data_IF_610618698323
#
_entry.id   IF_610618698323
#
_cell.length_a   1.000
_cell.length_b   1.000
_cell.length_c   1.000
_cell.angle_alpha   90.00
_cell.angle_beta   90.00
_cell.angle_gamma   90.00
#
_symmetry.space_group_name_H-M   'P 1'
#
loop_
_entity.id
_entity.type
_entity.pdbx_description
1 polymer ?
#
# COMPACT_ATOMS: atom_id res chain seq x y z
N UNK A 1 19.53 5.74 -7.97
CA UNK A 1 18.50 6.40 -7.85
C UNK A 1 17.49 5.36 -8.42
N UNK A 2 16.46 5.27 -7.37
CA UNK A 2 15.25 3.87 -7.30
C UNK A 2 14.37 4.00 -8.28
N UNK A 3 14.38 3.85 -9.43
CA UNK A 3 13.03 3.36 -10.36
C UNK A 3 12.21 2.12 -9.45
N UNK A 4 11.13 2.18 -10.26
CA UNK A 4 10.49 1.01 -9.92
C UNK A 4 10.21 -0.17 -11.08
N UNK A 5 11.12 -1.09 -10.59
CA UNK A 5 11.05 -1.89 -12.05
C UNK A 5 10.32 -3.60 -11.53
N UNK A 6 10.13 -3.33 -10.57
CA UNK A 6 9.24 -4.99 -10.05
C UNK A 6 8.42 -4.17 -9.12
N UNK A 7 7.22 -5.19 -9.15
CA UNK A 7 5.94 -5.03 -8.03
C UNK A 7 5.67 -6.08 -8.25
N UNK A 8 5.23 -5.87 -6.72
CA UNK A 8 4.82 -7.14 -5.87
C UNK A 8 3.61 -6.62 -5.28
N UNK A 9 2.30 -7.65 -6.22
CA UNK A 9 1.38 -7.29 -6.02
C UNK A 9 0.20 -8.88 -4.80
N UNK A 10 -0.64 -8.04 -4.21
CA UNK A 10 -1.47 -8.74 -3.34
C UNK A 10 -2.67 -9.15 -3.67
N UNK A 11 -3.35 -10.10 -4.20
CA UNK A 11 -4.52 -10.61 -5.02
C UNK A 11 -5.18 -11.46 -4.05
N UNK A 12 -6.38 -11.77 -4.00
CA UNK A 12 -7.38 -12.66 -3.06
C UNK A 12 -8.95 -12.60 -3.97
N UNK A 13 -10.13 -13.60 -3.67
CA UNK A 13 -10.84 -13.44 -3.85
C UNK A 13 -12.08 -12.31 -3.86
N UNK A 14 -11.75 -10.88 -3.19
CA UNK A 14 -12.09 -9.70 -3.00
C UNK A 14 -12.68 -9.29 -4.34
N UNK A 15 -13.80 -8.41 -4.43
CA UNK A 15 -13.99 -7.66 -5.53
C UNK A 15 -12.75 -6.70 -5.81
N UNK A 16 -12.03 -6.15 -4.60
CA UNK A 16 -11.15 -5.26 -5.31
C UNK A 16 -10.05 -5.67 -5.68
N UNK A 17 -10.12 -7.01 -5.83
CA UNK A 17 -8.84 -7.63 -6.60
C UNK A 17 -8.53 -7.12 -8.40
N UNK A 18 -9.44 -7.17 -8.83
CA UNK A 18 -9.32 -6.38 -10.48
C UNK A 18 -9.17 -5.38 -10.21
N UNK A 19 -9.38 -4.37 -9.18
CA UNK A 19 -9.24 -3.18 -9.60
C UNK A 19 -8.00 -2.91 -9.37
N UNK A 20 -7.04 -3.44 -8.30
CA UNK A 20 -5.91 -3.83 -7.65
C UNK A 20 -4.62 -4.26 -8.81
N UNK A 21 -5.02 -5.44 -9.87
CA UNK A 21 -4.33 -5.77 -10.78
C UNK A 21 -4.29 -4.66 -11.81
N UNK A 22 -5.73 -3.77 -12.06
CA UNK A 22 -5.83 -3.02 -13.16
C UNK A 22 -4.76 -1.96 -12.84
N UNK A 23 -4.83 -1.84 -11.69
CA UNK A 23 -3.77 -0.47 -11.49
C UNK A 23 -2.44 -0.58 -11.36
N UNK A 24 -1.94 -2.04 -10.28
CA UNK A 24 -0.67 -2.81 -10.95
C UNK A 24 -0.19 -2.66 -12.38
N UNK A 25 -0.50 -3.32 -13.10
CA UNK A 25 -0.62 -2.56 -14.99
C UNK A 25 -0.25 -1.30 -14.99
N UNK A 26 -1.19 -0.64 -14.60
CA UNK A 26 -1.18 0.73 -15.28
C UNK A 26 0.10 1.42 -14.87
N UNK A 27 0.46 1.27 -13.20
CA UNK A 27 1.94 1.39 -12.92
C UNK A 27 2.95 1.06 -13.48
N UNK A 28 3.00 -0.51 -13.81
CA UNK A 28 3.81 -1.09 -14.59
C UNK A 28 4.28 -0.53 -15.72
N UNK A 29 2.83 -0.50 -16.23
CA UNK A 29 3.38 0.58 -17.62
C UNK A 29 4.06 1.82 -17.61
N UNK A 30 3.51 3.08 -16.26
CA UNK A 30 4.32 4.18 -16.28
C UNK A 30 5.39 3.77 -15.83
N UNK A 31 6.24 3.11 -15.28
CA UNK A 31 7.18 2.90 -14.48
C UNK A 31 8.53 1.77 -15.56
N UNK A 32 7.99 1.12 -16.41
CA UNK A 32 8.63 0.01 -17.01
C UNK A 32 9.30 -1.00 -16.37
N UNK A 33 8.01 -1.60 -15.38
CA UNK A 33 8.09 -2.86 -14.45
C UNK A 33 7.45 -4.02 -14.60
N UNK A 34 8.36 -4.97 -14.10
CA UNK A 34 7.13 -5.87 -13.87
C UNK A 34 6.16 -6.11 -12.69
N UNK A 35 5.53 -7.03 -13.10
CA UNK A 35 4.09 -7.60 -11.95
C UNK A 35 4.47 -9.03 -11.56
N UNK A 36 4.94 -9.39 -10.13
CA UNK A 36 4.28 -10.66 -9.69
C UNK A 36 3.09 -10.72 -9.01
N UNK A 37 2.08 -10.95 -9.04
CA UNK A 37 1.17 -11.08 -8.51
C UNK A 37 1.07 -12.57 -7.26
N UNK A 38 0.74 -12.25 -6.52
CA UNK A 38 0.89 -13.29 -4.99
C UNK A 38 -0.60 -13.77 -4.84
N UNK A 39 -1.43 -14.26 -5.49
CA UNK A 39 -2.60 -14.98 -5.14
C UNK A 39 -2.79 -15.69 -3.74
N UNK A 40 -3.26 -15.37 -2.73
CA UNK A 40 -3.32 -15.73 -1.33
C UNK A 40 -4.84 -16.16 -0.83
N UNK A 41 -4.82 -17.94 -0.92
CA UNK A 41 -5.75 -18.16 -0.69
C UNK A 41 -5.93 -18.25 1.18
N UNK A 42 -6.92 -18.59 1.54
CA UNK A 42 -7.31 -18.80 3.10
C UNK A 42 -7.84 -20.02 3.42
N UNK A 43 -7.58 -20.80 3.90
CA UNK A 43 -8.05 -22.10 4.43
C UNK A 43 -9.36 -21.74 5.08
N UNK A 44 -10.82 -22.02 5.11
CA UNK A 44 -11.60 -21.78 6.04
C UNK A 44 -11.17 -22.82 7.85
N UNK A 45 -10.83 -21.53 8.60
CA UNK A 45 -10.86 -22.40 9.71
C UNK A 45 -11.96 -23.01 10.57
N UNK A 46 -13.21 -23.28 10.20
CA UNK A 46 -14.18 -24.30 10.67
C UNK A 46 -13.60 -25.46 10.04
N UNK A 47 -13.16 -25.76 8.93
CA UNK A 47 -12.62 -26.87 8.37
C UNK A 47 -11.36 -27.63 8.99
N UNK A 48 -10.19 -26.94 8.96
CA UNK A 48 -9.17 -26.67 9.76
C UNK A 48 -9.35 -27.75 10.70
N UNK A 49 -10.28 -27.56 11.32
CA UNK A 49 -10.54 -28.41 13.00
C UNK A 49 -10.88 -29.44 12.81
N UNK A 50 -11.14 -30.54 11.67
CA UNK A 50 -11.77 -31.33 11.29
C UNK A 50 -10.98 -31.98 10.45
N UNK A 51 -9.58 -31.37 9.92
CA UNK A 51 -8.39 -32.71 9.30
C UNK A 51 -7.66 -33.16 10.44
N UNK A 52 -7.65 -34.41 10.67
CA UNK A 52 -6.88 -34.88 11.66
C UNK A 52 -5.32 -35.74 10.61
N UNK A 53 -5.46 -35.38 9.49
CA UNK A 53 -4.18 -35.37 8.49
C UNK A 53 -4.00 -34.69 7.66
N UNK A 54 -2.71 -34.24 7.07
CA UNK A 54 -2.35 -33.32 5.99
C UNK A 54 -2.75 -33.71 4.97
N UNK A 55 -2.64 -34.44 4.45
CA UNK A 55 -3.72 -34.99 3.29
C UNK A 55 -5.34 -34.73 3.24
N UNK A 56 -6.34 -34.83 3.89
CA UNK A 56 -7.44 -33.94 4.24
C UNK A 56 -7.13 -33.00 4.34
N UNK A 57 -6.13 -32.10 5.22
CA UNK A 57 -6.68 -30.91 5.13
C UNK A 57 -6.24 -30.13 3.77
N UNK A 58 -5.33 -30.66 3.08
CA UNK A 58 -4.96 -30.41 1.37
C UNK A 58 -6.68 -30.42 0.69
N UNK A 59 -7.15 -31.36 1.18
CA UNK A 59 -8.30 -31.69 0.00
C UNK A 59 -9.39 -30.96 0.57
N UNK A 60 -9.89 -30.54 1.77
CA UNK A 60 -10.31 -29.65 2.56
C UNK A 60 -10.03 -28.14 1.81
N UNK A 61 -8.71 -27.84 1.88
CA UNK A 61 -8.49 -25.87 1.39
C UNK A 61 -8.51 -26.55 -0.24
N UNK A 62 -8.41 -27.39 -0.93
CA UNK A 62 -8.85 -27.66 -2.62
C UNK A 62 -10.19 -27.52 -2.57
N UNK A 63 -11.34 -28.07 -1.85
CA UNK A 63 -12.29 -28.01 -2.12
C UNK A 63 -13.20 -26.61 -1.47
N UNK A 64 -12.93 -25.92 -0.60
CA UNK A 64 -12.85 -24.59 -0.41
C UNK A 64 -13.03 -23.30 -1.20
N UNK A 65 -11.69 -23.84 -1.61
CA UNK A 65 -10.91 -23.14 -2.80
C UNK A 65 -11.43 -22.89 -4.28
N UNK A 66 -13.21 -23.32 -4.36
CA UNK A 66 -13.77 -23.34 -5.64
C UNK A 66 -14.49 -22.19 -5.73
N UNK A 67 -14.65 -20.94 -4.89
CA UNK A 67 -15.09 -19.84 -4.96
C UNK A 67 -13.94 -19.24 -5.93
N UNK A 68 -12.68 -19.06 -4.94
CA UNK A 68 -11.14 -18.20 -5.45
C UNK A 68 -10.61 -18.74 -6.47
N UNK A 69 -10.96 -20.35 -6.49
CA UNK A 69 -10.19 -20.63 -7.95
C UNK A 69 -10.82 -20.07 -9.34
N UNK A 70 -12.20 -19.81 -9.16
CA UNK A 70 -12.78 -18.99 -10.54
C UNK A 70 -12.82 -17.81 -10.57
N UNK A 71 -12.55 -17.11 -9.20
CA UNK A 71 -12.26 -15.66 -9.19
C UNK A 71 -10.25 -15.82 -9.36
N UNK A 72 -10.06 -16.78 -8.90
CA UNK A 72 -8.13 -16.67 -9.51
C UNK A 72 -8.40 -17.00 -11.21
N UNK A 73 -8.69 -17.47 -11.74
CA UNK A 73 -8.99 -18.19 -13.36
C UNK A 73 -9.61 -16.43 -13.59
N UNK A 74 -9.86 -16.35 -13.30
CA UNK A 74 -11.12 -14.99 -13.82
C UNK A 74 -10.01 -13.44 -13.68
N UNK A 75 -9.04 -13.57 -13.03
CA UNK A 75 -7.89 -12.67 -12.86
C UNK A 75 -6.98 -12.74 -13.77
N UNK A 76 -6.42 -13.84 -13.94
CA UNK A 76 -5.49 -14.70 -14.68
C UNK A 76 -6.07 -14.03 -16.28
N UNK A 77 -6.73 -14.55 -16.52
CA UNK A 77 -7.37 -13.99 -18.23
C UNK A 77 -7.35 -12.57 -18.01
N UNK A 78 -7.75 -11.46 -16.99
CA UNK A 78 -7.63 -9.89 -16.97
C UNK A 78 -6.17 -9.94 -17.51
N UNK A 79 -4.99 -10.55 -16.66
CA UNK A 79 -3.47 -10.38 -16.63
C UNK A 79 -3.27 -10.20 -18.09
N UNK A 80 -3.89 -11.88 -18.39
CA UNK A 80 -3.32 -12.61 -19.84
C UNK A 80 -3.80 -11.76 -21.03
N UNK A 81 -4.96 -10.92 -21.08
CA UNK A 81 -5.18 -9.84 -22.22
C UNK A 81 -4.57 -8.78 -21.95
N UNK A 82 -3.54 -8.56 -21.41
CA UNK A 82 -2.74 -7.25 -21.18
C UNK A 82 -1.59 -7.71 -21.84
N UNK A 83 -0.44 -6.70 -22.82
CA UNK A 83 0.62 -7.09 -23.70
C UNK A 83 1.84 -7.71 -22.68
N UNK A 84 1.57 -7.36 -20.92
CA UNK A 84 3.15 -7.01 -20.40
C UNK A 84 2.55 -8.66 -19.46
N UNK A 85 3.24 -9.59 -19.42
CA UNK A 85 3.18 -10.44 -18.73
C UNK A 85 3.47 -10.36 -16.80
N UNK A 86 2.85 -11.25 -16.47
CA UNK A 86 2.46 -11.43 -15.29
C UNK A 86 3.28 -12.99 -14.72
N UNK A 87 4.14 -12.78 -13.57
CA UNK A 87 4.25 -13.77 -12.83
C UNK A 87 3.21 -14.12 -12.01
N UNK A 88 3.06 -15.53 -11.43
CA UNK A 88 2.07 -15.66 -10.34
C UNK A 88 2.35 -16.94 -9.63
N UNK A 89 2.35 -16.59 -8.68
CA UNK A 89 2.14 -17.68 -7.39
C UNK A 89 1.61 -17.64 -6.08
N UNK A 90 0.81 -18.82 -6.46
CA UNK A 90 -0.42 -19.16 -5.11
C UNK A 90 0.39 -19.03 -3.65
N UNK A 91 0.07 -18.94 -2.88
CA UNK A 91 0.08 -18.88 -1.21
C UNK A 91 -1.09 -19.58 -0.70
N UNK A 92 -0.93 -20.84 0.13
CA UNK A 92 -2.07 -21.35 0.64
C UNK A 92 -2.17 -21.49 2.42
N UNK A 93 -2.74 -20.74 2.99
CA UNK A 93 -2.87 -20.95 4.46
C UNK A 93 -2.07 -19.71 5.31
N UNK A 94 -1.78 -19.69 6.24
CA UNK A 94 -1.52 -18.65 7.64
C UNK A 94 -0.15 -18.67 7.01
N UNK A 95 0.54 -18.96 6.03
CA UNK A 95 1.81 -18.46 5.63
C UNK A 95 2.22 -17.36 4.72
N UNK A 96 0.69 -16.49 4.62
CA UNK A 96 0.84 -15.69 3.48
C UNK A 96 1.76 -14.44 3.69
N UNK A 97 1.50 -14.13 4.94
CA UNK A 97 1.99 -12.83 5.38
C UNK A 97 3.19 -13.08 5.21
N UNK A 98 4.30 -14.56 5.75
CA UNK A 98 5.24 -14.75 5.86
C UNK A 98 5.97 -14.37 4.20
N UNK A 99 5.30 -15.29 3.14
CA UNK A 99 5.47 -15.41 1.86
C UNK A 99 5.48 -14.37 1.41
N UNK A 100 4.57 -13.52 1.47
CA UNK A 100 4.34 -11.98 0.98
C UNK A 100 5.66 -11.11 1.19
N UNK A 101 5.94 -11.23 2.72
CA UNK A 101 6.80 -10.27 3.01
C UNK A 101 8.43 -10.72 3.04
N UNK A 102 8.86 -12.09 2.57
CA UNK A 102 10.21 -12.52 2.15
C UNK A 102 9.93 -12.41 0.44
N UNK A 103 9.32 -12.22 -0.59
CA UNK A 103 9.16 -12.01 -1.74
C UNK A 103 9.07 -10.51 -2.00
N UNK A 104 8.59 -9.41 -0.83
CA UNK A 104 8.55 -8.19 -1.17
C UNK A 104 10.36 -7.65 -0.69
N UNK A 105 11.30 -8.69 -0.58
CA UNK A 105 12.64 -8.16 -0.93
C UNK A 105 13.27 -7.83 -1.99
N UNK A 106 12.48 -8.62 -3.30
CA UNK A 106 13.12 -8.66 -4.28
C UNK A 106 12.07 -7.49 -5.18
N UNK A 107 11.10 -6.68 -4.49
CA UNK A 107 10.34 -5.66 -5.01
C UNK A 107 10.78 -4.44 -4.91
N UNK A 108 10.46 -3.05 -5.62
CA UNK A 108 10.62 -1.98 -5.69
C UNK A 108 9.37 -0.90 -5.18
N UNK A 109 8.18 -1.71 -5.11
CA UNK A 109 6.61 -1.24 -4.86
C UNK A 109 5.68 -2.75 -4.43
N UNK A 110 5.72 -2.63 -3.26
CA UNK A 110 4.55 -3.55 -2.76
C UNK A 110 3.02 -3.12 -2.93
N UNK A 111 1.91 -3.82 -3.78
CA UNK A 111 0.50 -3.46 -3.76
C UNK A 111 -0.51 -4.47 -3.13
N UNK A 112 -1.18 -3.92 -2.23
CA UNK A 112 -1.88 -4.55 -1.00
C UNK A 112 -3.38 -3.63 -1.08
N UNK A 113 -4.25 -4.34 -0.65
CA UNK A 113 -5.76 -3.87 -0.84
C UNK A 113 -5.96 -3.47 0.82
N UNK A 114 -6.50 -2.35 1.00
CA UNK A 114 -7.00 -1.83 2.36
C UNK A 114 -7.58 -2.89 3.23
N UNK A 115 -7.10 -2.92 4.57
CA UNK A 115 -8.22 -3.93 5.55
C UNK A 115 -9.88 -3.70 4.97
N UNK A 116 -10.04 -4.60 4.81
CA UNK A 116 -11.48 -4.63 5.14
C UNK A 116 -12.12 -5.33 6.33
N UNK A 117 -12.69 -5.21 6.71
CA UNK A 117 -13.95 -5.60 8.11
C UNK A 117 -14.97 -6.56 7.60
N UNK A 118 -14.59 -8.16 7.67
CA UNK A 118 -16.38 -8.47 7.83
C UNK A 118 -16.36 -9.47 6.89
N UNK A 119 -15.32 -10.09 5.80
CA UNK A 119 -15.67 -10.88 4.82
C UNK A 119 -14.83 -12.18 4.58
N UNK A 120 -14.87 -13.20 5.60
CA UNK A 120 -13.75 -14.51 5.74
C UNK A 120 -12.95 -14.45 4.30
N UNK A 121 -13.17 -13.90 2.90
CA UNK A 121 -12.45 -14.32 1.74
C UNK A 121 -11.11 -13.53 1.29
N UNK A 122 -10.72 -12.77 2.66
CA UNK A 122 -9.67 -11.85 2.70
C UNK A 122 -7.97 -12.45 3.54
N UNK A 123 -7.22 -11.72 3.11
CA UNK A 123 -5.96 -12.28 3.99
C UNK A 123 -6.40 -11.96 5.43
N UNK A 124 -5.41 -12.65 6.32
CA UNK A 124 -5.49 -12.94 7.91
C UNK A 124 -5.70 -11.08 8.34
N UNK A 125 -5.86 -10.80 9.44
CA UNK A 125 -6.09 -9.83 10.30
C UNK A 125 -5.04 -9.01 10.32
N UNK A 126 -4.43 -8.71 10.65
CA UNK A 126 -3.01 -7.87 10.41
C UNK A 126 -2.19 -7.81 9.38
N UNK A 127 -2.67 -8.43 8.50
CA UNK A 127 -2.11 -8.84 7.03
C UNK A 127 -1.30 -7.51 6.92
N UNK A 128 -1.66 -6.37 5.87
CA UNK A 128 -1.87 -4.99 5.91
C UNK A 128 -0.63 -4.81 6.75
N UNK A 129 -0.75 -4.56 7.70
CA UNK A 129 0.03 -3.92 9.13
C UNK A 129 1.27 -4.42 8.95
N UNK A 130 1.14 -6.01 8.85
CA UNK A 130 2.46 -6.77 9.02
C UNK A 130 3.43 -6.63 7.99
N UNK A 131 2.85 -6.34 6.47
CA UNK A 131 3.37 -5.86 5.20
C UNK A 131 3.99 -4.31 5.24
N UNK A 132 3.30 -4.08 5.99
CA UNK A 132 3.97 -2.36 5.54
C UNK A 132 4.87 -1.90 7.06
N UNK A 133 5.02 -2.90 7.73
CA UNK A 133 5.60 -3.00 9.14
C UNK A 133 7.29 -3.75 8.43
N UNK A 134 7.17 -4.57 8.10
CA UNK A 134 8.39 -5.60 7.80
C UNK A 134 8.51 -5.85 6.33
N UNK A 135 7.90 -5.15 5.52
CA UNK A 135 8.52 -5.21 3.74
C UNK A 135 9.61 -4.40 3.90
N UNK A 136 10.73 -5.03 3.22
CA UNK A 136 11.73 -3.86 2.81
C UNK A 136 11.42 -2.82 1.48
N UNK A 137 10.57 -3.32 0.77
CA UNK A 137 9.85 -2.69 -0.14
C UNK A 137 8.34 -1.14 0.09
N UNK A 138 8.31 -0.56 -0.04
CA UNK A 138 7.56 1.05 0.44
C UNK A 138 6.00 -0.04 -0.16
N UNK A 139 5.08 0.37 0.87
CA UNK A 139 3.36 -0.60 0.65
C UNK A 139 2.96 0.70 -0.03
N UNK A 140 2.15 0.25 -1.54
CA UNK A 140 1.20 1.07 -1.41
C UNK A 140 -0.02 0.52 -1.04
N UNK A 141 -1.13 0.82 -0.84
CA UNK A 141 -2.32 0.40 0.62
C UNK A 141 -3.20 0.67 -0.29
N UNK A 142 -4.27 -0.06 -1.51
CA UNK A 142 -5.25 0.46 -2.22
C UNK A 142 -6.65 0.53 -1.80
N UNK A 143 -7.68 1.36 -1.29
CA UNK A 143 -8.98 1.36 -1.07
C UNK A 143 -9.55 0.40 -2.33
N UNK A 144 -10.90 0.31 -1.67
CA UNK A 144 -11.91 -0.19 -2.46
C UNK A 144 -12.95 0.24 -1.69
N UNK A 145 -14.04 0.95 -2.74
CA UNK A 145 -13.96 0.67 -4.07
C UNK A 145 -12.78 2.14 -4.44
N UNK A 146 -12.22 1.63 -5.66
CA UNK A 146 -11.02 3.02 -5.85
C UNK A 146 -11.91 3.52 -6.52
N UNK A 147 -11.44 5.09 -6.27
CA UNK A 147 -12.48 6.19 -6.44
C UNK A 147 -11.91 6.62 -8.13
N UNK A 148 -10.75 6.44 -8.46
CA UNK A 148 -10.05 6.92 -9.93
C UNK A 148 -8.95 5.56 -10.20
N UNK A 149 -8.84 5.66 -11.55
CA UNK A 149 -8.39 4.52 -12.23
C UNK A 149 -6.80 5.01 -12.41
N UNK A 150 -6.32 6.50 -12.05
CA UNK A 150 -4.68 7.15 -12.70
C UNK A 150 -4.50 7.24 -10.54
N UNK A 151 -3.60 7.13 -10.49
CA UNK A 151 -2.60 7.04 -9.73
C UNK A 151 -1.04 7.47 -9.38
N UNK A 152 -0.83 8.83 -9.04
CA UNK A 152 0.29 9.43 -9.11
C UNK A 152 0.39 10.76 -10.14
N UNK A 153 -0.89 11.08 -10.71
CA UNK A 153 -0.62 12.46 -11.13
C UNK A 153 -0.92 13.66 -10.13
N UNK A 154 -1.40 13.57 -8.97
CA UNK A 154 -1.65 14.30 -8.18
C UNK A 154 -1.49 13.49 -6.50
N UNK A 155 -0.46 14.07 -6.37
CA UNK A 155 0.73 13.38 -5.30
C UNK A 155 0.22 14.15 -4.35
N UNK A 156 -0.27 13.90 -2.97
CA UNK A 156 0.17 14.27 -1.55
C UNK A 156 0.54 13.81 -0.80
N UNK A 157 2.01 14.70 -0.28
CA UNK A 157 2.61 14.07 0.86
C UNK A 157 2.22 14.30 2.04
N UNK A 158 2.34 13.98 3.12
CA UNK A 158 2.04 14.02 4.49
C UNK A 158 3.45 14.25 5.23
N UNK A 159 3.71 15.48 5.92
CA UNK A 159 5.25 15.71 6.06
C UNK A 159 4.95 16.01 7.66
N UNK A 160 6.07 15.50 8.25
CA UNK A 160 6.29 15.36 10.09
C UNK A 160 7.39 15.74 10.00
N UNK A 161 8.67 15.48 9.47
CA UNK A 161 9.51 15.70 9.19
C UNK A 161 10.47 14.44 10.21
N UNK A 162 9.35 13.25 10.24
CA UNK A 162 10.25 12.28 10.58
C UNK A 162 10.89 11.65 10.27
N UNK A 163 11.86 10.38 10.55
CA UNK A 163 12.57 9.31 9.59
C UNK A 163 11.72 8.71 8.74
N UNK A 164 10.39 8.25 8.85
CA UNK A 164 9.49 7.50 8.17
C UNK A 164 8.89 8.31 6.91
N UNK A 165 8.63 9.79 7.31
CA UNK A 165 8.09 10.53 6.66
C UNK A 165 8.91 10.70 5.43
N UNK A 166 10.22 10.75 5.69
CA UNK A 166 11.80 11.27 4.59
C UNK A 166 11.82 10.06 4.21
N UNK A 167 11.61 8.43 4.70
CA UNK A 167 11.49 7.20 3.64
C UNK A 167 10.79 7.22 2.83
N UNK A 168 9.22 7.24 3.36
CA UNK A 168 8.02 7.20 2.12
C UNK A 168 8.60 8.62 0.84
N UNK A 169 8.88 9.47 1.37
CA UNK A 169 9.35 10.86 0.50
C UNK A 169 10.23 9.86 -0.60
N UNK A 170 11.15 9.68 0.05
CA UNK A 170 12.51 8.83 -0.70
C UNK A 170 11.92 7.73 -1.62
N UNK A 171 10.82 6.70 -1.32
CA UNK A 171 10.80 5.91 -1.76
C UNK A 171 9.27 5.83 -2.71
N UNK A 172 8.77 7.31 -2.56
CA UNK A 172 7.99 7.77 -3.59
C UNK A 172 8.36 8.94 -4.50
N UNK A 173 9.64 9.48 -4.69
CA UNK A 173 10.73 10.06 -5.57
C UNK A 173 10.21 9.38 -7.14
N UNK A 174 10.06 7.99 -7.46
CA UNK A 174 9.93 7.68 -8.89
C UNK A 174 8.40 8.31 -9.55
N UNK A 175 7.33 8.30 -8.89
CA UNK A 175 5.91 8.91 -8.72
C UNK A 175 5.95 10.15 -8.90
N UNK A 176 6.31 10.91 -7.70
CA UNK A 176 6.59 12.23 -7.64
C UNK A 176 7.45 12.96 -9.30
N UNK A 177 7.93 12.22 -9.49
CA UNK A 177 9.08 12.98 -10.59
C UNK A 177 7.83 12.94 -12.03
N UNK A 178 6.73 12.13 -12.28
CA UNK A 178 5.62 11.83 -12.60
C UNK A 178 4.16 12.67 -12.39
N UNK A 179 4.62 13.30 -11.54
CA UNK A 179 3.78 13.70 -10.75
C UNK A 179 3.09 15.07 -11.78
N UNK A 180 1.78 15.43 -12.27
CA UNK A 180 1.65 17.01 -12.66
C UNK A 180 1.77 17.71 -11.74
N UNK A 181 1.18 16.99 -10.45
CA UNK A 181 0.77 18.04 -9.18
C UNK A 181 1.38 17.70 -7.65
N UNK A 182 2.35 18.25 -7.08
CA UNK A 182 2.66 18.00 -5.49
C UNK A 182 2.08 18.86 -4.86
N UNK A 183 1.63 18.07 -4.03
CA UNK A 183 1.14 18.62 -2.82
C UNK A 183 2.21 18.60 -1.36
N UNK A 184 2.67 18.77 -0.91
CA UNK A 184 3.10 18.74 1.03
C UNK A 184 2.72 19.95 1.82
N UNK A 185 2.07 18.53 3.01
CA UNK A 185 1.35 19.44 4.25
C UNK A 185 1.67 18.84 5.13
N UNK A 186 2.06 19.80 6.16
CA UNK A 186 2.82 19.76 7.69
C UNK A 186 1.59 20.23 8.59
N UNK A 187 0.93 19.12 9.76
CA UNK A 187 0.27 19.65 10.69
C UNK A 187 0.66 19.56 11.98
N UNK A 188 1.57 20.84 12.22
CA UNK A 188 2.40 20.84 13.57
C UNK A 188 2.66 22.46 14.57
N UNK A 189 2.36 22.08 15.86
CA UNK A 189 2.05 23.43 16.70
C UNK A 189 3.27 23.88 16.68
N UNK A 190 4.55 23.36 15.99
CA UNK A 190 5.92 24.47 16.24
C UNK A 190 6.15 24.01 14.36
N UNK A 191 6.98 25.07 13.88
CA UNK A 191 7.74 24.89 13.02
C UNK A 191 8.50 24.02 12.97
N UNK A 192 8.79 22.95 11.88
CA UNK A 192 9.78 21.45 11.85
C UNK A 192 11.46 23.23 12.06
N UNK A 193 11.91 22.56 13.32
CA UNK A 193 13.18 23.07 13.63
C UNK A 193 13.88 23.37 12.30
N UNK A 194 14.23 24.63 11.41
CA UNK A 194 14.85 24.81 10.23
C UNK A 194 16.34 24.13 10.51
N UNK A 195 16.67 23.05 9.62
CA UNK A 195 18.26 22.48 9.62
C UNK A 195 18.97 23.36 9.98
N UNK A 196 20.25 23.60 9.96
CA UNK A 196 20.97 24.60 10.14
C UNK A 196 21.21 24.53 8.87
N UNK A 197 21.21 23.64 7.67
CA UNK A 197 21.61 24.20 6.41
C UNK A 197 20.60 24.71 5.77
N UNK A 198 19.29 25.73 6.34
CA UNK A 198 18.67 25.93 5.71
C UNK A 198 18.10 25.13 4.24
N UNK A 199 18.13 23.63 4.60
CA UNK A 199 17.36 22.52 3.61
C UNK A 199 16.05 22.29 4.45
N UNK A 200 14.91 22.65 3.51
CA UNK A 200 13.80 22.27 3.77
C UNK A 200 13.30 20.81 2.49
N UNK A 201 12.01 20.37 2.86
CA UNK A 201 11.45 19.54 2.08
C UNK A 201 11.36 19.91 0.47
N UNK A 202 10.83 21.18 0.45
CA UNK A 202 10.66 21.75 -1.25
C UNK A 202 11.67 21.76 -1.53
N UNK A 203 12.93 22.49 -0.63
CA UNK A 203 14.37 22.70 -1.61
C UNK A 203 14.85 21.30 -1.80
N UNK A 204 14.63 20.11 -0.82
CA UNK A 204 15.22 19.12 -1.68
C UNK A 204 14.06 18.14 -2.44
N UNK A 205 13.02 18.87 -2.45
CA UNK A 205 11.97 17.90 -3.69
C UNK A 205 12.47 18.35 -4.57
N UNK A 206 12.62 19.90 -5.18
CA UNK A 206 12.82 20.74 -5.85
C UNK A 206 14.53 20.04 -6.55
N UNK A 207 15.47 20.02 -5.88
CA UNK A 207 16.99 18.93 -6.23
C UNK A 207 16.51 17.52 -7.11
N UNK A 208 15.61 16.90 -6.34
CA UNK A 208 15.22 15.59 -7.27
C UNK A 208 14.34 15.98 -8.08
N UNK A 209 14.34 16.77 -8.89
CA UNK A 209 13.44 17.48 -10.28
C UNK A 209 11.87 17.51 -10.11
N UNK A 210 11.46 17.42 -8.61
CA UNK A 210 10.20 17.39 -8.19
C UNK A 210 9.91 19.09 -7.81
N UNK A 211 8.97 19.86 -8.35
CA UNK A 211 7.94 20.73 -8.09
C UNK A 211 6.51 20.42 -7.31
N UNK A 212 6.95 21.02 -5.98
CA UNK A 212 5.99 21.18 -4.75
C UNK A 212 5.21 22.02 -4.47
N UNK A 213 3.88 22.62 -4.45
CA UNK A 213 3.45 23.53 -3.08
C UNK A 213 3.38 22.67 -1.84
N UNK A 214 4.18 23.21 -0.88
CA UNK A 214 4.56 23.54 0.49
C UNK A 214 3.52 24.04 1.25
N UNK A 215 3.00 23.22 2.28
CA UNK A 215 1.39 24.18 3.20
C UNK A 215 2.27 23.88 4.47
N UNK A 216 1.70 24.94 5.58
CA UNK A 216 2.10 24.54 6.84
C UNK A 216 0.60 24.98 7.50
N UNK A 217 -0.44 23.81 8.23
CA UNK A 217 -1.07 23.93 8.88
C UNK A 217 -1.01 24.61 9.94
N UNK A 218 -2.12 24.87 11.08
CA UNK A 218 -1.88 24.64 12.14
C UNK A 218 -2.22 23.04 13.12
N UNK A 219 -1.96 23.13 14.06
CA UNK A 219 -1.87 21.44 14.80
C UNK A 219 -3.32 21.63 14.89
N UNK A 220 -3.63 20.25 14.77
CA UNK A 220 -5.17 19.69 14.89
C UNK A 220 -5.20 18.35 16.04
N UNK A 221 -6.08 18.07 16.60
CA UNK A 221 -6.09 16.99 17.62
C UNK A 221 -6.31 15.65 16.53
N UNK A 222 -6.90 16.07 15.24
CA UNK A 222 -7.76 15.21 14.31
C UNK A 222 -7.33 15.51 12.84
N UNK A 223 -5.28 15.22 12.69
CA UNK A 223 -4.72 15.42 11.65
C UNK A 223 -5.45 14.57 10.69
N UNK A 224 -6.18 13.14 10.79
CA UNK A 224 -6.37 12.44 9.73
C UNK A 224 -7.67 12.90 9.06
N UNK A 225 -8.39 13.64 9.88
CA UNK A 225 -9.39 14.45 9.37
C UNK A 225 -9.13 15.59 8.54
N UNK A 226 -8.44 16.36 9.06
CA UNK A 226 -8.03 17.28 8.18
C UNK A 226 -7.05 17.12 6.68
N UNK A 227 -6.28 15.92 6.77
CA UNK A 227 -5.64 15.33 5.77
C UNK A 227 -6.75 14.53 4.59
N UNK A 228 -7.21 13.85 4.92
CA UNK A 228 -8.66 13.91 4.20
C UNK A 228 -9.27 14.92 3.38
N UNK A 229 -9.60 15.39 4.33
CA UNK A 229 -10.25 16.98 3.69
C UNK A 229 -9.20 18.07 2.88
N UNK A 230 -7.97 17.74 3.00
CA UNK A 230 -7.26 17.94 1.90
C UNK A 230 -6.85 17.46 0.65
N UNK A 231 -6.68 15.79 0.99
CA UNK A 231 -6.47 15.03 -0.29
C UNK A 231 -7.51 15.57 -1.28
N UNK A 232 -9.24 15.58 -0.56
CA UNK A 232 -10.07 15.66 -1.25
C UNK A 232 -10.52 17.10 -1.90
N UNK A 233 -10.36 18.17 -1.05
CA UNK A 233 -10.13 19.30 -1.56
C UNK A 233 -9.21 19.46 -2.96
N UNK A 234 -7.83 18.65 -2.84
CA UNK A 234 -6.79 18.67 -3.76
C UNK A 234 -7.19 18.04 -5.02
N UNK A 235 -8.10 16.78 -4.86
CA UNK A 235 -7.98 16.00 -5.58
C UNK A 235 -7.36 14.66 -5.76
N UNK A 236 -6.08 14.74 -4.94
CA UNK A 236 -5.04 13.88 -4.95
C UNK A 236 -5.25 12.50 -5.33
N UNK A 237 -4.53 11.68 -5.92
CA UNK A 237 -4.64 10.32 -6.00
C UNK A 237 -4.18 9.39 -5.69
N UNK A 238 -3.04 9.73 -5.21
CA UNK A 238 -2.19 9.42 -4.30
C UNK A 238 -2.03 10.06 -2.94
N UNK A 239 -1.31 9.61 -2.16
CA UNK A 239 -0.78 9.88 -0.73
C UNK A 239 0.07 9.49 -0.47
N UNK A 240 1.41 9.93 0.44
CA UNK A 240 2.84 9.19 0.63
C UNK A 240 3.03 9.83 2.00
N UNK A 241 3.00 8.80 2.70
CA UNK A 241 3.38 8.96 4.17
C UNK A 241 3.87 8.24 5.22
N UNK A 242 4.95 8.67 5.78
CA UNK A 242 5.45 7.59 7.09
C UNK A 242 4.70 7.16 8.12
N UNK A 243 4.32 5.57 8.23
CA UNK A 243 3.84 5.03 9.18
C UNK A 243 4.66 4.52 10.34
N UNK A 244 3.88 4.69 11.57
CA UNK A 244 4.22 4.08 12.88
C UNK A 244 5.33 5.01 13.12
N UNK A 245 5.38 6.53 13.17
CA UNK A 245 6.59 7.11 13.20
C UNK A 245 7.09 7.70 15.27
N UNK A 246 6.20 7.50 15.98
CA UNK A 246 6.53 7.70 17.44
C UNK A 246 6.35 6.21 18.31
N UNK A 247 7.75 6.76 19.01
CA UNK A 247 8.71 5.47 19.72
C UNK A 247 7.62 3.94 19.74
N UNK A 248 8.31 3.34 19.73
CA UNK A 248 7.87 1.41 20.41
C UNK A 248 7.26 1.26 21.85
N UNK A 249 7.56 2.61 22.98
CA UNK A 249 7.80 2.62 23.99
C UNK A 249 6.38 3.10 24.44
N UNK A 250 5.18 2.83 23.69
CA UNK A 250 3.50 2.95 24.28
C UNK A 250 3.04 2.01 23.35
N UNK A 251 3.03 1.03 23.99
CA UNK A 251 2.77 -0.84 23.46
C UNK A 251 0.87 -0.41 23.43
N UNK A 252 0.17 0.17 23.17
CA UNK A 252 -1.13 0.72 23.08
C UNK A 252 -1.75 2.09 22.42
N UNK A 253 -1.04 2.35 21.33
CA UNK A 253 -1.18 3.26 20.27
C UNK A 253 -0.71 2.91 19.25
N UNK A 254 -1.18 2.02 18.14
CA UNK A 254 -0.80 2.22 17.02
C UNK A 254 -1.24 3.53 16.55
N UNK A 255 -0.01 4.46 16.02
CA UNK A 255 -0.52 6.26 15.72
C UNK A 255 -2.17 6.30 15.24
N UNK A 256 -3.01 7.17 15.53
CA UNK A 256 -3.96 7.28 15.38
C UNK A 256 -4.54 7.75 13.88
N UNK A 257 -3.97 8.33 13.14
CA UNK A 257 -3.47 8.74 11.96
C UNK A 257 -3.33 7.79 10.45
N UNK A 258 -2.18 6.85 11.50
CA UNK A 258 -1.67 4.90 10.42
C UNK A 258 -3.22 4.34 10.02
N UNK A 259 -3.27 4.07 11.79
CA UNK A 259 -4.55 3.46 11.53
C UNK A 259 -5.84 3.95 10.80
N UNK A 260 -6.36 5.03 11.27
CA UNK A 260 -7.31 5.82 10.56
C UNK A 260 -7.16 5.99 8.79
N UNK A 261 -6.27 5.85 8.10
CA UNK A 261 -6.28 6.11 6.97
C UNK A 261 -5.88 4.31 6.48
N UNK A 262 -5.07 3.38 7.30
CA UNK A 262 -5.22 1.95 6.59
C UNK A 262 -6.70 1.85 6.93
N UNK A 263 -7.66 2.04 7.65
CA UNK A 263 -9.09 1.36 7.65
C UNK A 263 -10.02 2.12 6.74
N UNK A 264 -9.66 3.53 6.34
CA UNK A 264 -10.67 4.28 5.20
C UNK A 264 -9.32 5.14 4.22
N UNK A 265 -8.79 4.71 3.40
CA UNK A 265 -7.92 5.21 2.54
C UNK A 265 -8.79 6.46 2.02
N UNK A 266 -8.12 7.65 1.80
CA UNK A 266 -9.06 8.44 0.98
C UNK A 266 -8.75 8.42 -0.47
N UNK A 267 -7.22 7.74 -0.82
CA UNK A 267 -6.41 7.91 -2.32
C UNK A 267 -5.81 6.41 -2.02
N UNK A 268 -5.19 5.47 -3.00
CA UNK A 268 -3.99 5.12 -2.47
C UNK A 268 -2.93 5.80 -1.65
N UNK A 269 -2.86 5.03 -0.61
CA UNK A 269 -1.80 5.41 0.16
C UNK A 269 0.06 4.63 0.30
N UNK A 270 0.65 5.29 -0.50
CA UNK A 270 1.96 4.34 -0.60
C UNK A 270 2.84 4.95 1.25
N UNK A 271 3.14 4.39 1.33
CA UNK A 271 3.80 3.97 3.26
C UNK A 271 4.97 3.31 3.45
N UNK A 272 5.39 3.50 4.47
CA UNK A 272 7.34 3.00 4.83
C UNK A 272 7.11 3.54 6.10
N UNK A 273 8.20 2.16 6.82
CA UNK A 273 8.04 2.29 8.18
C UNK A 273 9.65 2.51 8.48
#
# INVERSE_FOLDING_TARGET
>A
MTEIRSILLHLDARPGSASRLALAHALADRHDAEVTALFGVRPDPAQASFAYSASAALHAAAEHAAPSVGERERLMALAAARERESLWCDVVGDTIVHAFVAEAAYADLVIVGAPNVGDGAGPPPGFVEAVVLQSAAPALVVPHPLRRESVGDRAFVAWNGSVQAARALKAALPMLRRADEVHVASWSARAPAAPFSGLDVGRWLRRHGVEARVSAHPATPHVENALRAEVERLRCDLVVMGCYGHSRIREQMFGGVTRALLADPPAPVLMTH
#
